data_IF_956366591660
#
_entry.id   IF_956366591660
#
_cell.length_a   1.000
_cell.length_b   1.000
_cell.length_c   1.000
_cell.angle_alpha   90.00
_cell.angle_beta   90.00
_cell.angle_gamma   90.00
#
_symmetry.space_group_name_H-M   'P 1'
#
loop_
_entity.id
_entity.type
_entity.pdbx_description
1 polymer ?
#
# COMPACT_ATOMS: atom_id res chain seq x y z
N UNK A 1 -10.16 44.43 1.28
CA UNK A 1 -9.94 42.54 1.34
C UNK A 1 -8.74 41.93 1.14
N UNK A 2 -8.82 41.29 2.37
CA UNK A 2 -7.38 40.98 2.87
C UNK A 2 -7.07 39.45 1.43
N UNK A 3 -6.43 38.94 1.02
CA UNK A 3 -5.88 37.67 0.48
C UNK A 3 -6.08 36.86 1.42
N UNK A 4 -7.01 35.87 0.86
CA UNK A 4 -7.53 35.38 1.58
C UNK A 4 -5.81 33.93 1.93
N UNK A 5 -5.57 33.90 2.99
CA UNK A 5 -4.55 32.52 3.59
C UNK A 5 -3.90 31.65 2.92
N UNK A 6 -2.86 31.62 2.28
CA UNK A 6 -2.79 30.26 1.64
C UNK A 6 -2.91 29.19 2.46
N UNK A 7 -3.76 28.32 2.00
CA UNK A 7 -4.22 26.84 2.36
C UNK A 7 -3.29 25.60 2.74
N UNK A 8 -1.69 26.25 2.16
CA UNK A 8 -0.75 25.41 2.01
C UNK A 8 0.60 26.29 3.35
N UNK A 9 0.04 27.36 4.08
CA UNK A 9 0.82 28.13 4.82
C UNK A 9 1.25 26.62 5.89
N UNK A 10 2.13 27.13 6.54
CA UNK A 10 2.66 26.18 7.68
C UNK A 10 2.36 24.60 7.45
N UNK A 11 2.56 24.13 6.57
CA UNK A 11 2.31 22.85 6.10
C UNK A 11 3.51 21.56 7.38
N UNK A 12 3.28 20.56 7.87
CA UNK A 12 3.92 19.66 8.35
C UNK A 12 4.51 18.75 7.33
N UNK A 13 5.66 18.66 6.58
CA UNK A 13 6.45 17.77 5.83
C UNK A 13 6.70 16.80 6.51
N UNK A 14 5.53 15.83 7.24
CA UNK A 14 6.14 14.56 7.49
C UNK A 14 4.14 14.17 7.36
N UNK A 15 4.40 12.34 7.86
CA UNK A 15 3.24 11.69 7.45
C UNK A 15 1.92 12.02 8.98
N UNK A 16 1.17 12.09 8.70
CA UNK A 16 -0.43 12.38 9.30
C UNK A 16 0.47 11.33 10.45
N UNK A 17 0.01 10.39 9.98
CA UNK A 17 -0.16 8.88 10.84
C UNK A 17 1.40 8.85 12.11
N UNK A 18 2.61 8.96 11.76
CA UNK A 18 3.57 9.13 12.03
C UNK A 18 3.18 9.87 13.27
N UNK A 19 2.83 11.31 12.64
CA UNK A 19 3.00 12.53 13.68
C UNK A 19 1.61 12.47 15.05
N UNK A 20 0.90 11.28 14.87
CA UNK A 20 -0.19 10.77 15.69
C UNK A 20 -0.03 9.33 16.97
N UNK A 21 1.33 8.75 15.64
CA UNK A 21 1.69 7.45 16.65
C UNK A 21 1.77 7.78 18.57
N UNK A 22 1.86 6.87 18.75
CA UNK A 22 2.20 6.96 20.08
C UNK A 22 3.33 6.39 20.57
N UNK A 23 4.47 7.12 21.44
CA UNK A 23 5.46 6.90 21.83
C UNK A 23 6.09 5.10 21.57
N UNK A 24 7.00 4.68 20.90
CA UNK A 24 7.46 3.45 20.24
C UNK A 24 8.40 3.20 21.46
N UNK A 25 8.74 1.89 21.66
CA UNK A 25 9.97 1.35 22.49
C UNK A 25 10.89 1.38 21.74
N UNK A 26 12.24 2.05 22.09
CA UNK A 26 13.36 2.08 21.98
C UNK A 26 14.08 0.69 21.33
N UNK A 27 14.58 0.38 20.05
CA UNK A 27 14.95 -0.85 19.44
C UNK A 27 16.33 -0.89 18.46
N UNK A 28 16.95 0.37 19.37
CA UNK A 28 18.12 0.70 18.56
C UNK A 28 19.16 0.31 19.31
N UNK A 29 19.17 -0.03 20.70
CA UNK A 29 20.60 -0.08 21.35
C UNK A 29 20.26 -1.74 21.83
N UNK A 30 19.72 -2.42 21.34
CA UNK A 30 19.89 -3.69 21.31
C UNK A 30 20.65 -4.54 20.88
N UNK A 31 21.22 -5.67 21.02
CA UNK A 31 22.54 -6.39 20.79
C UNK A 31 21.82 -7.64 19.90
N UNK A 32 22.73 -7.19 18.42
CA UNK A 32 21.87 -8.15 17.28
C UNK A 32 22.70 -10.02 17.97
N UNK A 33 21.68 -10.84 17.46
CA UNK A 33 21.97 -12.11 17.62
C UNK A 33 23.00 -13.05 16.54
N UNK A 34 23.89 -13.20 16.54
CA UNK A 34 25.41 -14.24 16.18
C UNK A 34 24.24 -15.25 15.29
N UNK A 35 23.17 -15.98 15.68
CA UNK A 35 22.74 -17.17 14.49
C UNK A 35 21.28 -17.29 15.08
N UNK A 36 19.96 -16.86 14.26
CA UNK A 36 18.87 -17.01 13.78
C UNK A 36 18.18 -18.03 13.09
N UNK A 37 17.46 -18.36 13.13
CA UNK A 37 16.64 -19.53 12.14
C UNK A 37 15.65 -18.71 10.86
N UNK A 38 15.72 -17.05 11.48
CA UNK A 38 15.03 -16.67 10.21
C UNK A 38 15.48 -14.85 10.38
N UNK A 39 16.00 -14.35 9.40
CA UNK A 39 16.57 -12.78 9.12
C UNK A 39 15.17 -12.62 7.95
N UNK A 40 14.57 -11.03 9.34
CA UNK A 40 14.16 -10.37 8.13
C UNK A 40 14.35 -9.51 7.95
N UNK A 41 14.49 -8.65 6.47
CA UNK A 41 14.90 -7.47 5.82
C UNK A 41 13.76 -6.64 5.71
N UNK A 42 13.58 -5.50 6.45
CA UNK A 42 12.78 -4.46 6.52
C UNK A 42 11.02 -5.05 7.19
N UNK A 43 11.31 -3.24 8.54
CA UNK A 43 10.35 -3.33 9.76
C UNK A 43 8.91 -2.94 9.05
N UNK A 44 8.64 -3.21 7.90
CA UNK A 44 7.11 -2.77 7.41
C UNK A 44 6.32 -4.03 7.80
N UNK A 45 5.02 -3.70 7.56
CA UNK A 45 3.65 -4.76 7.32
C UNK A 45 4.22 -6.15 6.70
N UNK A 46 4.74 -6.69 5.70
CA UNK A 46 5.19 -7.56 5.25
C UNK A 46 6.40 -8.13 6.17
N UNK A 47 7.46 -7.47 6.71
CA UNK A 47 8.35 -7.87 7.23
C UNK A 47 8.25 -8.27 9.07
N UNK A 48 7.05 -6.99 10.04
CA UNK A 48 6.51 -7.74 10.79
C UNK A 48 5.47 -8.39 10.85
N UNK A 49 4.96 -9.29 10.18
CA UNK A 49 4.02 -9.71 10.15
C UNK A 49 4.47 -11.74 9.82
N UNK A 50 5.88 -11.53 9.00
CA UNK A 50 6.61 -12.73 8.64
C UNK A 50 7.66 -12.97 10.09
N UNK A 51 7.78 -11.98 10.76
CA UNK A 51 8.59 -12.14 12.21
C UNK A 51 7.34 -12.93 12.99
N UNK A 52 6.31 -12.08 13.63
CA UNK A 52 5.34 -12.55 14.18
C UNK A 52 4.99 -14.02 13.99
N UNK A 53 4.67 -14.17 12.63
CA UNK A 53 4.64 -15.54 12.72
C UNK A 53 5.89 -16.55 12.83
N UNK A 54 6.68 -16.19 12.13
CA UNK A 54 7.67 -17.05 12.24
C UNK A 54 8.47 -17.55 13.93
N UNK A 55 8.32 -16.25 14.34
CA UNK A 55 8.01 -16.41 16.42
C UNK A 55 6.89 -17.44 16.69
N UNK A 56 6.26 -17.35 16.19
CA UNK A 56 4.44 -18.43 16.69
C UNK A 56 5.31 -19.50 16.37
N UNK A 57 5.84 -19.93 15.12
CA UNK A 57 6.22 -21.47 15.05
C UNK A 57 7.59 -21.39 15.72
N UNK A 58 8.17 -21.48 16.76
CA UNK A 58 9.35 -21.58 17.47
C UNK A 58 10.49 -21.08 16.70
N UNK A 59 10.44 -20.55 15.56
CA UNK A 59 11.66 -19.90 15.71
C UNK A 59 12.39 -18.96 16.12
N UNK A 60 13.87 -18.95 15.97
CA UNK A 60 14.24 -17.67 16.33
C UNK A 60 14.54 -16.66 15.30
N UNK A 61 14.00 -15.35 15.44
CA UNK A 61 14.00 -14.37 14.70
C UNK A 61 14.43 -12.87 15.03
N UNK A 62 15.01 -12.49 13.73
CA UNK A 62 15.63 -11.83 14.21
C UNK A 62 14.95 -10.13 12.72
N UNK A 63 14.48 -9.40 13.18
CA UNK A 63 14.03 -8.39 12.29
C UNK A 63 14.65 -7.23 12.01
N UNK A 64 15.49 -7.12 11.02
CA UNK A 64 16.32 -5.56 10.70
C UNK A 64 15.63 -4.61 9.64
N UNK A 65 15.96 -3.11 10.29
CA UNK A 65 14.77 -2.00 9.79
C UNK A 65 15.88 -1.42 9.79
N UNK A 66 16.70 -0.26 8.58
CA UNK A 66 17.14 0.36 8.37
C UNK A 66 17.14 1.88 9.47
N UNK A 67 15.92 2.02 9.45
CA UNK A 67 14.85 3.31 10.02
C UNK A 67 14.22 3.11 11.22
N UNK A 68 13.20 3.52 11.11
CA UNK A 68 12.07 3.00 12.12
C UNK A 68 10.76 1.81 11.30
N UNK A 69 10.34 1.12 12.63
CA UNK A 69 9.12 0.14 12.40
C UNK A 69 8.72 1.13 11.86
N UNK A 70 7.92 0.61 10.81
CA UNK A 70 7.06 1.45 9.71
C UNK A 70 7.55 2.63 8.83
N UNK A 71 8.88 3.01 9.05
CA UNK A 71 9.29 3.99 8.28
C UNK A 71 9.02 4.24 6.78
N UNK A 72 9.04 3.21 6.26
CA UNK A 72 8.55 3.39 4.63
C UNK A 72 7.18 3.32 4.39
N UNK A 73 6.48 2.37 3.45
CA UNK A 73 5.85 2.89 2.62
C UNK A 73 4.29 2.51 3.93
N UNK A 74 4.35 1.43 5.00
CA UNK A 74 3.63 1.48 5.78
C UNK A 74 2.58 2.03 6.36
N UNK A 75 3.36 3.20 6.97
CA UNK A 75 3.08 3.97 7.32
C UNK A 75 3.30 5.70 6.71
N UNK A 76 3.06 5.51 5.90
CA UNK A 76 2.85 6.82 4.62
C UNK A 76 1.44 6.58 3.32
N UNK A 77 0.99 5.74 4.10
CA UNK A 77 -0.25 5.41 2.90
C UNK A 77 -1.14 6.07 3.42
N UNK A 78 -2.50 5.92 2.44
CA UNK A 78 -3.60 6.24 2.90
C UNK A 78 -4.89 5.46 3.85
N UNK A 79 -4.53 4.26 4.17
CA UNK A 79 -4.80 3.32 5.13
C UNK A 79 -5.91 2.84 4.44
N UNK A 80 -6.22 2.64 3.03
CA UNK A 80 -7.16 1.80 2.41
C UNK A 80 -6.68 0.41 2.46
N UNK A 81 -7.48 -0.77 3.01
CA UNK A 81 -7.48 -1.84 3.47
C UNK A 81 -8.81 -2.51 1.88
N UNK A 82 -8.53 -3.20 1.22
CA UNK A 82 -9.09 -3.83 0.22
C UNK A 82 -8.42 -4.65 -0.33
N UNK A 83 -9.52 -6.35 -0.89
CA UNK A 83 -8.89 -7.43 -1.89
C UNK A 83 -8.84 -7.01 -3.09
N UNK A 84 -8.43 -7.69 -4.11
CA UNK A 84 -7.68 -7.87 -5.69
C UNK A 84 -6.71 -6.58 -5.80
N UNK A 85 -6.13 -7.27 -7.20
CA UNK A 85 -5.08 -6.42 -7.38
C UNK A 85 -5.50 -5.24 -8.60
N UNK A 86 -4.89 -5.37 -9.89
CA UNK A 86 -4.60 -4.11 -10.75
C UNK A 86 -5.49 -4.85 -11.83
N UNK A 87 -5.70 -6.51 -11.90
CA UNK A 87 -6.25 -7.17 -12.92
C UNK A 87 -7.30 -7.98 -11.75
N UNK A 88 -8.68 -7.79 -12.88
CA UNK A 88 -9.90 -8.36 -12.23
C UNK A 88 -9.93 -9.82 -12.09
N UNK A 89 -10.85 -10.14 -11.67
CA UNK A 89 -11.34 -12.04 -11.27
C UNK A 89 -10.98 -12.54 -13.05
N UNK A 90 -11.81 -12.08 -14.41
CA UNK A 90 -11.56 -12.49 -15.19
C UNK A 90 -10.29 -12.31 -15.83
N UNK A 91 -9.43 -11.32 -15.56
CA UNK A 91 -8.53 -11.18 -16.61
C UNK A 91 -7.37 -11.70 -15.56
N UNK A 92 -7.58 -12.13 -14.40
CA UNK A 92 -6.36 -13.10 -13.70
C UNK A 92 -6.97 -14.48 -14.28
N UNK A 93 -8.17 -14.88 -14.36
CA UNK A 93 -8.39 -16.10 -15.29
C UNK A 93 -8.11 -16.68 -16.63
N UNK A 94 -8.69 -15.43 -17.23
CA UNK A 94 -7.98 -15.32 -18.34
C UNK A 94 -6.29 -15.79 -18.91
N UNK A 95 -5.86 -15.06 -18.24
CA UNK A 95 -3.60 -14.57 -17.86
C UNK A 95 -3.53 -16.22 -17.00
N UNK A 96 -4.00 -16.70 -16.48
CA UNK A 96 -2.93 -17.79 -15.63
C UNK A 96 -4.20 -18.90 -15.68
N UNK A 97 -5.12 -19.10 -16.37
CA UNK A 97 -6.25 -20.13 -16.44
C UNK A 97 -7.22 -20.13 -15.51
N UNK A 98 -8.17 -20.20 -15.03
CA UNK A 98 -9.44 -20.39 -14.63
C UNK A 98 -9.28 -20.81 -12.95
N UNK A 99 -8.43 -22.18 -12.70
CA UNK A 99 -8.27 -22.51 -11.24
C UNK A 99 -7.28 -21.68 -10.79
N UNK A 100 -5.81 -21.18 -11.20
CA UNK A 100 -5.05 -20.51 -10.71
C UNK A 100 -5.88 -18.98 -10.98
N UNK A 101 -5.98 -18.62 -11.74
CA UNK A 101 -6.15 -16.90 -11.38
C UNK A 101 -7.77 -16.87 -10.55
N UNK A 102 -8.85 -17.57 -10.70
CA UNK A 102 -9.34 -17.87 -9.13
C UNK A 102 -8.88 -17.87 -8.09
N UNK A 103 -7.86 -18.87 -7.55
CA UNK A 103 -7.09 -19.28 -6.75
C UNK A 103 -6.05 -17.52 -5.89
N UNK A 104 -5.34 -16.80 -7.03
CA UNK A 104 -4.97 -15.80 -6.46
C UNK A 104 -6.18 -14.87 -6.30
N UNK A 105 -7.35 -14.44 -6.87
CA UNK A 105 -7.71 -13.90 -6.47
C UNK A 105 -8.75 -14.05 -5.04
N UNK A 106 -8.92 -15.32 -4.64
CA UNK A 106 -9.56 -15.55 -3.34
C UNK A 106 -8.28 -15.35 -2.08
N UNK A 107 -6.50 -15.41 -2.83
CA UNK A 107 -5.85 -14.87 -1.97
C UNK A 107 -6.10 -13.50 -1.32
N UNK A 108 -6.30 -12.73 -2.30
CA UNK A 108 -6.65 -11.28 -1.88
C UNK A 108 -7.44 -11.05 -1.25
N UNK A 109 -8.82 -12.03 -1.00
CA UNK A 109 -9.96 -12.20 -0.15
C UNK A 109 -9.59 -12.30 1.26
N UNK A 110 -8.51 -13.23 1.09
CA UNK A 110 -8.16 -13.78 2.71
C UNK A 110 -7.34 -13.09 3.50
N UNK A 111 -6.50 -12.31 2.23
CA UNK A 111 -5.50 -11.45 3.02
C UNK A 111 -6.19 -10.33 3.39
N UNK A 112 -7.55 -9.69 3.09
CA UNK A 112 -8.17 -8.26 3.82
C UNK A 112 -9.12 -9.18 4.67
N UNK A 113 -9.15 -10.59 4.98
CA UNK A 113 -10.15 -11.08 6.06
C UNK A 113 -9.04 -10.96 7.25
N UNK A 114 -8.05 -11.93 6.87
CA UNK A 114 -6.90 -11.93 7.67
C UNK A 114 -6.50 -10.60 8.26
N UNK A 115 -6.36 -9.81 7.50
CA UNK A 115 -6.01 -8.44 8.16
C UNK A 115 -7.11 -7.67 9.30
N UNK A 116 -8.52 -7.64 9.14
CA UNK A 116 -9.37 -7.47 10.19
C UNK A 116 -9.42 -8.33 11.02
N UNK A 117 -9.25 -9.61 11.05
CA UNK A 117 -8.66 -10.79 12.22
C UNK A 117 -7.69 -10.44 13.06
N UNK A 118 -6.40 -10.55 12.59
CA UNK A 118 -5.23 -10.44 13.20
C UNK A 118 -5.01 -9.16 13.89
N UNK A 119 -5.79 -7.51 13.21
CA UNK A 119 -6.04 -6.39 14.06
C UNK A 119 -6.55 -7.09 15.82
N UNK A 120 -8.12 -7.95 15.29
CA UNK A 120 -8.51 -8.24 16.41
C UNK A 120 -8.07 -8.97 17.37
N UNK A 121 -7.34 -10.00 17.38
CA UNK A 121 -6.89 -11.06 17.56
C UNK A 121 -5.58 -10.21 18.59
N UNK A 122 -4.84 -9.25 17.85
CA UNK A 122 -3.98 -8.88 18.56
C UNK A 122 -4.30 -7.64 19.10
N UNK A 123 -5.44 -7.37 19.29
CA UNK A 123 -6.01 -5.71 20.01
C UNK A 123 -5.27 -4.78 19.40
N UNK A 124 -5.11 -4.64 18.34
CA UNK A 124 -4.67 -3.92 17.18
C UNK A 124 -5.20 -2.48 17.75
N UNK A 125 -4.75 -1.58 17.82
CA UNK A 125 -6.06 -0.03 17.87
C UNK A 125 -5.70 0.64 16.51
N UNK A 126 -5.63 -0.03 15.25
CA UNK A 126 -5.68 0.44 14.19
C UNK A 126 -6.85 1.54 13.42
N UNK A 127 -7.94 1.44 14.34
CA UNK A 127 -9.17 2.53 13.70
C UNK A 127 -9.79 2.07 12.44
N UNK A 128 -10.17 0.40 12.65
CA UNK A 128 -10.31 -0.66 11.11
C UNK A 128 -11.85 -0.28 11.58
N UNK A 129 -12.15 0.19 10.11
CA UNK A 129 -13.60 0.45 9.97
C UNK A 129 -13.69 -0.41 8.83
N UNK A 130 -14.69 -1.59 8.29
CA UNK A 130 -14.91 -2.02 7.43
C UNK A 130 -16.64 -0.83 6.72
N UNK A 131 -15.70 -0.08 5.73
CA UNK A 131 -16.98 1.42 5.44
C UNK A 131 -16.91 0.98 3.52
N UNK A 132 -16.39 0.22 2.94
CA UNK A 132 -16.45 0.01 2.04
C UNK A 132 -15.92 1.00 0.63
N UNK A 133 -15.65 0.73 -0.19
CA UNK A 133 -14.87 1.62 -1.30
C UNK A 133 -15.81 2.49 -3.01
N UNK A 134 -15.66 3.28 -3.15
CA UNK A 134 -16.32 3.49 -4.56
C UNK A 134 -14.68 3.56 -5.23
N UNK A 135 -14.93 3.15 -6.58
CA UNK A 135 -14.49 3.42 -7.82
C UNK A 135 -15.03 4.43 -8.68
N UNK A 136 -14.47 5.76 -8.81
CA UNK A 136 -15.40 6.84 -9.39
C UNK A 136 -14.98 6.72 -10.77
N UNK A 137 -16.33 6.78 -11.97
CA UNK A 137 -16.22 6.91 -13.00
C UNK A 137 -15.70 8.31 -13.70
N UNK A 138 -14.36 9.12 -14.31
CA UNK A 138 -14.41 10.27 -14.33
C UNK A 138 -15.08 10.84 -16.09
N UNK A 139 -15.45 9.50 -16.89
CA UNK A 139 -15.82 9.72 -17.98
C UNK A 139 -17.30 8.72 -18.10
N UNK A 140 -17.99 8.68 -19.04
CA UNK A 140 -19.31 7.92 -19.04
C UNK A 140 -18.74 6.26 -19.33
N UNK A 141 -17.12 6.02 -20.63
CA UNK A 141 -17.31 5.48 -21.17
C UNK A 141 -16.32 4.76 -20.10
N UNK A 142 -15.89 5.36 -18.63
CA UNK A 142 -15.40 4.30 -17.81
C UNK A 142 -15.92 3.67 -16.64
N UNK A 143 -17.63 4.42 -16.95
CA UNK A 143 -18.71 3.71 -16.04
C UNK A 143 -19.34 2.33 -16.59
N UNK A 144 -18.94 2.04 -18.04
CA UNK A 144 -19.04 0.96 -18.51
C UNK A 144 -17.82 0.00 -18.54
N UNK A 145 -16.51 0.63 -18.39
CA UNK A 145 -15.64 -0.76 -17.56
C UNK A 145 -16.13 -1.32 -16.45
N UNK A 146 -15.93 -0.05 -15.38
CA UNK A 146 -16.80 -0.57 -14.58
C UNK A 146 -17.88 -1.44 -13.70
N UNK A 147 -18.83 -1.23 -14.86
CA UNK A 147 -19.83 -2.45 -15.10
C UNK A 147 -19.38 -3.92 -15.62
N UNK A 148 -18.52 -3.68 -16.46
CA UNK A 148 -17.82 -4.92 -16.76
C UNK A 148 -16.76 -5.77 -15.45
N UNK A 149 -16.33 -4.57 -14.73
CA UNK A 149 -15.67 -5.38 -13.63
C UNK A 149 -16.76 -5.46 -12.33
N UNK A 150 -17.75 -4.84 -12.38
CA UNK A 150 -18.84 -5.39 -11.71
C UNK A 150 -18.97 -6.56 -11.95
N UNK A 151 -19.37 -6.95 -13.00
CA UNK A 151 -20.14 -8.18 -13.16
C UNK A 151 -18.79 -9.53 -13.17
N UNK A 152 -17.49 -9.06 -13.45
CA UNK A 152 -16.39 -10.21 -12.81
C UNK A 152 -16.51 -10.32 -11.50
N UNK A 153 -16.13 -9.01 -10.58
CA UNK A 153 -16.39 -8.97 -9.32
C UNK A 153 -17.25 -10.28 -8.96
N UNK A 154 -18.96 -10.22 -9.26
CA UNK A 154 -19.98 -11.22 -8.90
C UNK A 154 -19.68 -12.51 -9.79
N UNK A 155 -18.60 -12.73 -10.15
CA UNK A 155 -18.58 -14.24 -10.31
C UNK A 155 -17.56 -15.15 -9.17
N UNK A 156 -17.04 -14.81 -8.81
CA UNK A 156 -16.33 -14.80 -7.61
C UNK A 156 -17.11 -14.54 -5.68
N UNK A 157 -18.52 -13.99 -6.29
CA UNK A 157 -18.99 -13.70 -5.15
C UNK A 157 -18.85 -12.16 -4.28
N UNK A 158 -18.38 -11.48 -4.33
CA UNK A 158 -17.84 -10.05 -4.58
C UNK A 158 -19.33 -9.26 -4.43
N UNK A 159 -19.92 -9.02 -3.49
CA UNK A 159 -21.10 -7.68 -3.84
C UNK A 159 -20.35 -6.32 -3.87
N UNK A 160 -20.82 -5.83 -5.33
CA UNK A 160 -20.55 -5.02 -6.15
C UNK A 160 -21.58 -4.74 -7.07
N UNK A 161 -21.82 -3.11 -7.18
CA UNK A 161 -22.84 -2.33 -7.77
C UNK A 161 -22.19 -1.19 -8.71
N UNK A 162 -22.73 -1.38 -10.20
CA UNK A 162 -22.56 0.02 -10.64
C UNK A 162 -23.97 1.32 -9.94
N UNK A 163 -23.33 2.49 -9.60
CA UNK A 163 -24.13 3.66 -9.68
C UNK A 163 -23.91 4.82 -10.69
N UNK A 164 -25.62 5.60 -10.86
CA UNK A 164 -25.11 6.35 -11.92
C UNK A 164 -24.91 7.82 -11.04
N UNK A 165 -24.87 8.51 -12.23
CA UNK A 165 -24.61 10.09 -11.12
C UNK A 165 -25.85 10.38 -10.00
N UNK A 166 -27.48 10.16 -10.34
CA UNK A 166 -28.23 11.22 -9.18
C UNK A 166 -28.09 10.21 -8.15
N UNK A 167 -27.54 8.90 -8.07
CA UNK A 167 -27.43 7.67 -6.76
C UNK A 167 -26.52 8.20 -6.14
N UNK A 168 -25.24 8.47 -7.33
CA UNK A 168 -24.26 9.18 -6.73
C UNK A 168 -24.06 10.24 -5.30
N UNK A 169 -24.67 11.05 -5.47
CA UNK A 169 -25.37 12.45 -4.20
C UNK A 169 -25.28 11.49 -2.83
N UNK A 170 -26.08 10.00 -2.71
CA UNK A 170 -26.10 9.69 -1.52
C UNK A 170 -24.80 9.42 -1.22
N UNK A 171 -24.14 8.52 -1.88
CA UNK A 171 -22.43 8.20 -1.36
C UNK A 171 -21.26 8.94 -1.08
N UNK A 172 -21.67 10.19 -1.94
CA UNK A 172 -20.33 10.95 -1.88
C UNK A 172 -20.72 12.41 -2.44
N UNK A 173 -20.79 13.79 -1.48
CA UNK A 173 -20.44 15.02 -1.88
C UNK A 173 -19.71 15.65 -2.95
N UNK A 174 -19.83 14.87 -4.44
CA UNK A 174 -19.24 15.77 -5.62
C UNK A 174 -20.23 15.79 -6.88
N UNK A 175 -20.36 16.33 -7.57
CA UNK A 175 -20.08 16.12 -9.11
C UNK A 175 -19.47 16.15 -10.05
N UNK A 176 -18.64 15.80 -9.68
CA UNK A 176 -17.18 15.44 -10.66
C UNK A 176 -17.38 14.11 -11.10
N UNK A 177 -18.20 13.24 -10.77
CA UNK A 177 -18.16 11.82 -11.89
C UNK A 177 -19.23 11.68 -12.47
N UNK A 178 -19.32 10.25 -13.32
CA UNK A 178 -20.37 9.92 -14.10
C UNK A 178 -21.35 8.99 -13.32
N UNK A 179 -20.51 8.33 -12.36
CA UNK A 179 -20.81 7.35 -11.71
C UNK A 179 -19.79 6.20 -11.05
N UNK A 180 -19.89 5.87 -10.22
CA UNK A 180 -19.42 4.47 -9.79
C UNK A 180 -19.48 3.09 -9.29
N UNK A 181 -17.98 2.18 -9.18
CA UNK A 181 -18.37 0.95 -9.00
C UNK A 181 -18.31 0.83 -7.50
N UNK A 182 -19.30 0.28 -6.52
CA UNK A 182 -19.78 -0.39 -4.94
C UNK A 182 -19.09 -1.01 -5.11
N UNK A 183 -17.82 -1.65 -4.34
CA UNK A 183 -17.96 -2.67 -3.61
C UNK A 183 -17.54 -2.54 -1.80
N UNK A 184 -18.03 -3.17 -1.61
CA UNK A 184 -18.81 -3.15 -0.20
C UNK A 184 -17.47 -4.21 0.84
N UNK A 185 -16.74 -5.11 0.26
CA UNK A 185 -15.97 -5.81 0.87
C UNK A 185 -14.23 -4.76 1.15
N UNK A 186 -14.11 -3.81 1.91
CA UNK A 186 -12.77 -3.10 2.39
C UNK A 186 -13.18 -2.18 3.46
N UNK A 187 -11.98 -1.60 3.65
CA UNK A 187 -12.52 -0.89 5.20
C UNK A 187 -10.77 0.39 5.17
N UNK A 188 -10.98 0.97 5.70
CA UNK A 188 -10.30 1.76 6.13
C UNK A 188 -9.68 1.98 7.85
N UNK A 189 -8.09 2.11 7.60
CA UNK A 189 -7.30 1.83 9.05
C UNK A 189 -6.16 3.00 9.40
N UNK A 190 -5.65 3.37 10.23
CA UNK A 190 -4.53 3.97 10.48
C UNK A 190 -3.27 3.17 10.46
N UNK A 191 -2.04 3.27 9.68
CA UNK A 191 -1.44 2.68 8.87
C UNK A 191 0.01 2.29 9.57
N UNK A 192 0.38 3.70 10.47
CA UNK A 192 1.17 3.12 11.59
C UNK A 192 0.89 2.78 12.72
N UNK A 193 -0.51 3.15 13.45
CA UNK A 193 -0.46 2.15 14.22
C UNK A 193 -1.05 0.83 13.84
N UNK A 194 -1.36 0.48 12.90
CA UNK A 194 -1.62 -1.22 12.00
C UNK A 194 0.10 -1.66 12.00
N UNK A 195 1.20 -0.96 11.63
CA UNK A 195 2.54 -1.52 11.84
C UNK A 195 3.02 -1.64 12.83
N UNK A 196 2.74 -0.58 13.73
CA UNK A 196 3.72 -0.76 15.11
C UNK A 196 2.82 -1.60 16.19
N UNK A 197 1.51 -1.91 15.58
CA UNK A 197 0.97 -2.78 16.62
C UNK A 197 1.42 -4.25 16.49
N UNK A 198 1.33 -4.90 14.68
CA UNK A 198 1.88 -6.04 13.75
C UNK A 198 3.34 -6.24 14.52
N UNK A 199 4.37 -5.20 14.89
CA UNK A 199 5.54 -4.76 15.69
C UNK A 199 5.92 -5.56 16.95
N UNK A 200 4.80 -5.21 17.97
CA UNK A 200 4.26 -5.36 18.96
C UNK A 200 3.89 -7.04 19.40
N UNK A 201 3.06 -7.47 18.47
CA UNK A 201 2.74 -8.79 18.47
C UNK A 201 4.02 -9.64 18.03
N UNK A 202 4.74 -9.13 16.94
CA UNK A 202 5.96 -9.83 16.78
C UNK A 202 7.07 -10.39 18.12
N UNK A 203 7.36 -8.64 18.80
CA UNK A 203 8.04 -9.43 20.17
C UNK A 203 7.38 -9.91 20.85
N UNK A 204 5.88 -9.94 21.19
CA UNK A 204 5.15 -10.81 22.00
C UNK A 204 5.09 -12.29 21.91
N UNK A 205 5.53 -12.49 20.29
CA UNK A 205 5.61 -13.75 19.99
C UNK A 205 7.45 -14.33 20.40
N UNK A 206 8.29 -13.28 20.59
CA UNK A 206 9.54 -13.89 21.05
C UNK A 206 10.56 -13.33 19.75
N UNK A 207 10.05 -12.74 19.10
CA UNK A 207 10.97 -11.75 17.88
C UNK A 207 11.92 -10.56 18.33
N UNK A 208 13.17 -10.84 17.73
CA UNK A 208 14.24 -9.55 18.27
C UNK A 208 13.84 -8.31 17.07
N UNK A 209 13.54 -7.67 17.07
CA UNK A 209 13.59 -6.25 16.52
C UNK A 209 14.52 -5.35 16.36
N UNK A 210 14.70 -4.90 15.71
CA UNK A 210 16.10 -4.07 15.50
C UNK A 210 16.04 -2.60 14.43
N UNK A 211 15.85 -1.61 15.14
CA UNK A 211 15.65 -0.26 14.17
C UNK A 211 17.40 0.43 14.41
N UNK A 212 17.26 0.67 12.93
CA UNK A 212 18.65 1.44 12.77
C UNK A 212 19.49 0.84 12.18
N UNK A 213 19.35 -0.57 11.99
CA UNK A 213 20.22 -1.60 11.51
C UNK A 213 20.05 -1.96 10.15
N UNK A 214 20.95 -1.30 9.31
CA UNK A 214 20.63 -1.22 7.82
C UNK A 214 21.26 -2.84 7.00
N UNK A 215 20.65 -4.13 7.16
CA UNK A 215 20.88 -4.93 6.35
C UNK A 215 22.11 -4.61 4.62
N UNK A 216 23.09 -4.66 4.39
CA UNK A 216 23.81 -4.28 3.38
C UNK A 216 24.00 -5.51 1.99
N UNK A 217 24.24 -6.84 2.98
CA UNK A 217 24.41 -7.72 1.72
C UNK A 217 24.12 -9.38 2.08
N UNK A 218 23.34 -10.07 1.40
CA UNK A 218 23.44 -11.53 1.77
C UNK A 218 23.87 -11.87 1.12
N UNK A 219 24.86 -13.15 1.71
CA UNK A 219 25.59 -14.09 1.10
C UNK A 219 25.37 -15.57 1.37
N UNK A 220 25.12 -16.59 0.41
CA UNK A 220 24.95 -17.61 0.78
C UNK A 220 26.21 -18.74 1.32
N UNK A 221 26.15 -19.49 1.93
CA UNK A 221 27.33 -20.12 2.67
C UNK A 221 26.97 -21.84 2.25
N UNK A 222 28.41 -22.08 1.97
CA UNK A 222 28.67 -23.87 1.56
C UNK A 222 27.23 -24.73 2.70
N UNK A 223 26.96 -24.67 3.57
CA UNK A 223 26.08 -25.47 4.41
C UNK A 223 24.88 -24.65 4.63
N UNK A 224 23.90 -24.63 3.41
CA UNK A 224 22.78 -23.76 3.23
C UNK A 224 22.28 -22.57 3.84
N UNK A 225 23.36 -22.30 4.72
CA UNK A 225 22.90 -21.05 5.58
C UNK A 225 23.20 -19.35 4.77
N UNK A 226 22.77 -18.60 5.23
CA UNK A 226 23.36 -17.18 4.86
C UNK A 226 23.65 -16.56 6.05
N UNK A 227 24.80 -15.69 5.70
CA UNK A 227 25.35 -14.36 6.18
C UNK A 227 24.68 -13.55 5.74
N UNK A 228 23.74 -12.27 6.71
CA UNK A 228 23.50 -11.31 6.72
C UNK A 228 24.43 -9.97 6.94
N UNK A 229 25.08 -9.23 6.23
CA UNK A 229 26.39 -8.34 6.46
C UNK A 229 25.22 -7.35 7.01
N UNK A 230 25.25 -6.68 8.26
CA UNK A 230 24.73 -4.93 8.17
C UNK A 230 25.40 -4.29 9.00
N UNK A 231 24.89 -2.84 9.38
CA UNK A 231 25.65 -2.01 9.74
C UNK A 231 26.21 -1.87 10.99
N UNK A 232 25.59 -3.08 11.97
CA UNK A 232 25.73 -3.39 13.06
C UNK A 232 27.06 -4.94 13.53
N UNK A 233 26.78 -5.49 12.62
CA UNK A 233 27.81 -6.61 12.94
C UNK A 233 26.84 -7.64 11.69
N UNK A 234 27.47 -8.48 11.23
CA UNK A 234 27.36 -9.87 10.72
C UNK A 234 25.69 -10.40 11.75
N UNK A 235 25.31 -11.38 10.92
CA UNK A 235 23.85 -12.45 11.51
C UNK A 235 23.98 -13.60 10.59
N UNK A 236 24.11 -14.67 10.98
CA UNK A 236 23.74 -16.04 10.35
C UNK A 236 22.68 -16.79 10.36
N UNK A 237 21.76 -16.97 9.58
CA UNK A 237 20.23 -17.12 9.01
C UNK A 237 20.25 -18.52 8.41
N UNK A 238 19.46 -19.57 9.41
CA UNK A 238 18.97 -20.57 7.75
C UNK A 238 18.17 -19.88 7.29
N UNK A 239 16.75 -19.44 7.00
CA UNK A 239 16.47 -18.52 6.22
C UNK A 239 16.48 -17.06 6.21
N UNK A 240 16.63 -15.95 4.81
CA UNK A 240 16.51 -15.00 5.02
C UNK A 240 15.19 -14.97 4.51
N UNK A 241 14.21 -13.29 4.64
CA UNK A 241 13.17 -12.95 4.05
C UNK A 241 13.20 -11.93 3.84
N UNK A 242 12.52 -10.97 2.63
CA UNK A 242 13.26 -9.73 1.86
C UNK A 242 11.71 -9.06 2.00
N UNK A 243 11.95 -7.94 3.07
CA UNK A 243 9.87 -7.44 2.80
C UNK A 243 10.76 -5.91 2.28
N UNK A 244 11.12 -5.40 1.63
CA UNK A 244 11.83 -3.65 1.18
C UNK A 244 10.82 -3.45 1.01
N UNK A 245 9.72 -3.80 -0.21
CA UNK A 245 9.38 -3.46 -1.33
C UNK A 245 9.92 -2.24 -2.32
N UNK A 246 9.08 -1.15 -2.37
CA UNK A 246 9.57 -0.15 -3.19
C UNK A 246 11.02 0.73 -2.72
N UNK A 247 11.36 0.13 -1.53
CA UNK A 247 12.52 0.50 -0.77
C UNK A 247 14.11 -0.92 -1.22
N UNK A 248 13.67 -1.41 -2.05
CA UNK A 248 14.67 -2.56 -1.85
C UNK A 248 16.17 -1.74 -3.16
N UNK A 249 16.98 -1.56 -2.25
CA UNK A 249 18.44 -1.55 -2.63
C UNK A 249 19.43 -2.43 -3.05
N UNK A 250 21.07 -2.18 -2.81
CA UNK A 250 21.82 -3.49 -2.96
C UNK A 250 21.59 -4.88 -2.56
N UNK A 251 21.15 -4.79 -0.76
CA UNK A 251 20.68 -5.87 -0.25
C UNK A 251 20.13 -6.68 -1.27
N UNK A 252 19.26 -6.50 -2.15
CA UNK A 252 18.89 -7.91 -2.69
C UNK A 252 18.62 -7.67 -4.45
N UNK A 253 20.12 -7.24 -5.24
CA UNK A 253 19.80 -7.10 -6.39
C UNK A 253 18.98 -7.59 -7.70
N UNK A 254 18.89 -8.98 -7.47
CA UNK A 254 17.76 -9.73 -8.13
C UNK A 254 16.45 -8.87 -8.22
N UNK A 255 15.73 -8.54 -6.71
CA UNK A 255 14.62 -8.09 -5.97
C UNK A 255 14.61 -6.73 -7.11
N UNK A 256 15.60 -5.73 -6.97
CA UNK A 256 15.98 -4.00 -7.46
C UNK A 256 16.03 -4.42 -9.04
N UNK A 257 15.80 -4.91 -9.49
CA UNK A 257 15.67 -4.81 -11.13
C UNK A 257 14.14 -5.58 -11.61
N UNK A 258 13.58 -6.02 -10.41
CA UNK A 258 12.01 -6.59 -10.85
C UNK A 258 10.76 -5.50 -10.55
N UNK A 259 11.13 -4.19 -9.17
CA UNK A 259 10.82 -3.57 -8.68
C UNK A 259 11.06 -1.99 -9.13
N UNK A 260 9.68 -1.41 -9.46
CA UNK A 260 10.01 -0.01 -9.65
C UNK A 260 9.20 0.57 -8.30
N UNK A 261 9.96 1.83 -7.50
CA UNK A 261 9.47 2.74 -7.14
C UNK A 261 8.80 3.79 -7.67
N UNK A 262 7.71 3.68 -7.21
CA UNK A 262 6.59 5.04 -7.63
C UNK A 262 6.78 5.91 -6.67
N UNK A 263 6.42 7.20 -6.88
CA UNK A 263 6.56 8.41 -6.08
C UNK A 263 4.61 8.39 -5.88
N UNK A 264 4.45 8.21 -4.95
CA UNK A 264 2.82 8.61 -4.38
C UNK A 264 3.00 10.47 -3.44
N UNK A 265 2.15 10.51 -3.67
CA UNK A 265 2.21 12.06 -2.47
C UNK A 265 0.32 12.12 -1.46
N UNK A 266 0.25 12.57 -0.37
CA UNK A 266 -0.63 12.56 0.60
C UNK A 266 -0.32 14.35 0.79
N UNK A 267 -2.20 14.80 0.87
CA UNK A 267 -1.75 16.10 1.82
C UNK A 267 -3.08 15.93 2.83
N UNK A 268 -3.18 16.22 4.25
CA UNK A 268 -3.94 15.92 4.97
C UNK A 268 -4.69 17.08 5.95
N UNK A 269 -5.90 17.66 5.39
CA UNK A 269 -6.36 19.21 6.01
C UNK A 269 -6.06 18.82 7.60
N UNK A 270 -6.83 20.52 8.42
CA UNK A 270 -7.40 20.31 9.42
C UNK A 270 -8.25 19.49 9.80
N UNK A 271 -9.01 19.02 10.79
CA UNK A 271 -10.43 18.69 10.69
C UNK A 271 -11.33 18.93 10.66
N UNK A 272 -12.52 18.76 9.63
CA UNK A 272 -13.66 19.44 9.39
C UNK A 272 -14.67 19.19 10.25
N UNK A 273 -15.46 20.62 10.03
CA UNK A 273 -16.76 19.95 11.16
C UNK A 273 -17.34 18.95 10.59
N UNK A 274 -18.04 18.56 11.38
CA UNK A 274 -19.21 17.13 11.31
C UNK A 274 -19.99 17.01 10.14
N UNK A 275 -20.87 18.68 9.67
CA UNK A 275 -21.60 18.66 8.66
C UNK A 275 -21.05 18.43 7.99
N UNK A 276 -19.69 18.88 7.14
CA UNK A 276 -19.27 19.04 6.26
C UNK A 276 -18.02 17.84 5.90
N UNK A 277 -18.17 17.07 7.21
CA UNK A 277 -17.53 15.56 6.91
C UNK A 277 -18.46 14.59 6.78
N UNK A 278 -19.86 14.95 6.65
CA UNK A 278 -20.71 14.22 6.53
C UNK A 278 -21.42 14.16 4.90
N UNK A 279 -21.62 15.86 4.68
CA UNK A 279 -22.05 16.18 3.34
C UNK A 279 -20.62 15.89 2.00
N UNK A 280 -19.50 15.70 2.33
CA UNK A 280 -18.51 14.86 2.14
C UNK A 280 -18.65 13.40 1.67
N UNK A 281 -18.98 12.69 2.80
CA UNK A 281 -19.00 11.19 2.77
C UNK A 281 -19.74 10.84 3.80
N UNK A 282 -21.53 10.76 3.35
CA UNK A 282 -22.11 10.14 4.39
C UNK A 282 -22.42 8.92 4.91
N UNK A 283 -21.75 7.76 4.55
CA UNK A 283 -21.72 6.96 4.40
C UNK A 283 -19.93 6.57 4.70
N UNK A 284 -19.18 7.35 5.15
CA UNK A 284 -17.89 7.05 5.36
C UNK A 284 -16.50 6.64 4.13
N UNK A 285 -16.99 6.16 3.71
CA UNK A 285 -16.56 5.28 2.42
C UNK A 285 -15.04 5.87 1.89
N UNK A 286 -14.40 5.00 1.37
CA UNK A 286 -13.04 5.24 0.66
C UNK A 286 -12.98 5.60 -0.76
N UNK A 287 -12.73 6.24 -1.46
CA UNK A 287 -13.16 6.56 -2.90
C UNK A 287 -10.97 6.67 -3.46
N UNK A 288 -11.27 6.22 -4.63
CA UNK A 288 -10.79 6.65 -5.85
C UNK A 288 -10.89 6.52 -7.19
N UNK A 289 -10.52 7.68 -8.33
CA UNK A 289 -11.09 7.90 -9.31
C UNK A 289 -10.59 6.79 -10.68
N UNK A 290 -10.81 6.68 -11.72
CA UNK A 290 -10.46 6.36 -12.91
C UNK A 290 -9.37 6.42 -13.83
N UNK A 291 -8.85 7.66 -13.34
CA UNK A 291 -7.66 7.88 -14.14
C UNK A 291 -6.93 7.35 -14.15
N UNK A 292 -5.77 7.47 -15.01
CA UNK A 292 -4.31 7.00 -14.51
C UNK A 292 -3.33 7.49 -13.80
N UNK A 293 -3.47 9.02 -13.66
CA UNK A 293 -3.24 9.99 -12.49
C UNK A 293 -3.97 10.09 -11.67
N UNK A 294 -4.62 8.85 -10.94
CA UNK A 294 -5.67 8.44 -10.26
C UNK A 294 -5.51 9.40 -8.68
N UNK A 295 -6.67 9.77 -8.54
CA UNK A 295 -6.97 10.78 -6.64
C UNK A 295 -7.45 9.67 -6.04
N UNK A 296 -6.93 9.29 -5.30
CA UNK A 296 -7.30 8.46 -3.78
C UNK A 296 -7.95 9.30 -2.55
N UNK A 297 -9.18 9.08 -1.95
CA UNK A 297 -8.97 10.11 -0.78
C UNK A 297 -10.13 8.72 0.46
N UNK A 298 -10.35 9.35 2.11
CA UNK A 298 -10.40 9.55 2.48
C UNK A 298 -11.07 9.84 4.08
N UNK A 299 -11.88 10.03 4.73
CA UNK A 299 -11.70 10.75 5.97
C UNK A 299 -11.28 10.17 6.86
N UNK A 300 -10.62 10.49 7.81
CA UNK A 300 -9.81 10.18 8.90
C UNK A 300 -10.93 10.03 10.07
N UNK A 301 -10.74 9.13 10.91
CA UNK A 301 -11.46 8.98 11.97
C UNK A 301 -11.80 10.60 12.84
N UNK A 302 -10.65 11.05 12.64
CA UNK A 302 -10.72 12.85 13.31
C UNK A 302 -11.11 13.52 12.28
N UNK A 303 -12.17 13.02 11.50
CA UNK A 303 -12.29 14.22 10.35
C UNK A 303 -11.68 14.78 9.06
N UNK A 304 -10.04 14.45 9.18
CA UNK A 304 -9.69 15.16 8.02
C UNK A 304 -10.13 14.65 6.95
N UNK A 305 -9.83 15.11 6.01
CA UNK A 305 -9.55 15.07 4.36
C UNK A 305 -8.16 14.54 4.23
N UNK A 306 -8.06 13.31 3.93
CA UNK A 306 -6.53 12.50 3.39
C UNK A 306 -6.75 12.69 1.85
N UNK A 307 -6.42 13.00 1.46
CA UNK A 307 -6.52 13.24 -0.36
C UNK A 307 -4.90 13.08 -0.67
N UNK A 308 -4.83 11.94 -1.40
CA UNK A 308 -3.74 11.43 -2.09
C UNK A 308 -3.92 11.08 -3.92
N UNK A 309 -2.21 11.02 -4.45
CA UNK A 309 -2.44 10.61 -5.87
C UNK A 309 -0.81 10.73 -6.35
N UNK A 310 -0.67 10.07 -7.58
CA UNK A 310 0.34 10.56 -8.63
C UNK A 310 0.30 11.77 -8.92
N UNK A 311 0.97 12.67 -7.71
CA UNK A 311 1.04 13.86 -8.50
C UNK A 311 1.84 14.27 -9.82
N UNK A 312 3.22 13.67 -9.95
CA UNK A 312 4.43 13.80 -11.00
C UNK A 312 4.96 12.21 -10.78
N UNK A 313 5.40 12.12 -12.48
CA UNK A 313 6.41 11.13 -11.82
C UNK A 313 7.87 11.48 -12.24
N UNK A 314 7.81 13.22 -12.75
CA UNK A 314 9.24 13.95 -12.39
C UNK A 314 9.80 13.99 -10.67
N UNK A 315 11.04 14.11 -10.50
CA UNK A 315 11.46 14.18 -9.05
C UNK A 315 10.67 15.63 -8.71
N UNK A 316 10.00 15.50 -7.97
CA UNK A 316 8.94 16.49 -7.55
C UNK A 316 9.50 17.27 -5.78
N UNK A 317 9.07 17.81 -5.40
CA UNK A 317 9.55 18.25 -4.04
C UNK A 317 8.04 18.40 -3.48
N UNK A 318 7.79 18.26 -1.74
CA UNK A 318 6.79 17.97 -1.29
C UNK A 318 5.47 18.70 -1.97
N UNK A 319 6.16 20.00 -1.47
CA UNK A 319 5.62 21.33 -1.75
C UNK A 319 4.76 21.54 -3.20
N UNK A 320 5.77 21.08 -4.07
CA UNK A 320 5.01 20.95 -5.34
C UNK A 320 3.75 20.36 -5.89
N UNK A 321 4.08 18.87 -5.04
CA UNK A 321 3.15 18.14 -4.87
C UNK A 321 1.77 17.99 -4.37
N UNK A 322 1.96 18.70 -2.86
CA UNK A 322 1.03 19.61 -1.89
C UNK A 322 -0.13 20.30 -3.06
N UNK A 323 0.54 21.28 -3.90
CA UNK A 323 -0.31 22.35 -4.35
C UNK A 323 -0.95 21.59 -5.32
N UNK A 324 -0.56 20.65 -6.59
CA UNK A 324 -1.02 20.00 -7.19
C UNK A 324 -1.97 18.97 -6.42
N UNK A 325 -2.27 18.16 -5.52
CA UNK A 325 -3.24 17.71 -4.63
C UNK A 325 -4.20 18.32 -3.77
N UNK A 326 -3.97 19.48 -3.49
CA UNK A 326 -5.13 20.53 -3.04
C UNK A 326 -5.37 21.29 -4.49
N UNK A 327 -5.04 21.55 -5.60
CA UNK A 327 -5.88 22.02 -6.54
C UNK A 327 -6.72 20.81 -6.83
N UNK A 328 -6.42 19.68 -7.31
CA UNK A 328 -7.24 18.52 -7.42
C UNK A 328 -8.22 18.04 -6.17
N UNK A 329 -7.87 18.46 -5.09
CA UNK A 329 -8.98 18.28 -3.92
C UNK A 329 -10.11 18.93 -4.21
N UNK A 330 -9.77 20.44 -4.49
CA UNK A 330 -10.93 21.58 -4.82
C UNK A 330 -11.77 21.39 -6.02
N UNK A 331 -11.06 20.97 -7.42
CA UNK A 331 -11.45 20.42 -8.24
C UNK A 331 -12.59 19.47 -8.06
N UNK A 332 -12.19 18.29 -6.82
CA UNK A 332 -13.20 17.44 -6.69
C UNK A 332 -14.31 17.71 -5.72
N UNK A 333 -13.87 18.30 -4.47
CA UNK A 333 -14.48 19.23 -3.32
C UNK A 333 -14.77 20.77 -3.27
N UNK A 334 -15.52 21.14 -4.32
CA UNK A 334 -15.25 22.97 -4.24
C UNK A 334 -15.40 23.13 -2.61
N UNK A 335 -16.52 22.82 -1.96
CA UNK A 335 -17.17 22.92 -0.42
C UNK A 335 -15.77 22.93 0.27
N UNK A 336 -14.50 22.57 0.29
CA UNK A 336 -13.32 22.70 1.03
C UNK A 336 -12.11 23.80 0.56
N UNK A 337 -13.26 24.83 0.24
CA UNK A 337 -12.23 26.29 -0.29
C UNK A 337 -12.09 26.97 1.02
N UNK A 338 -10.71 27.09 1.40
CA UNK A 338 -10.63 27.61 2.63
C UNK A 338 -9.75 26.92 3.79
N UNK A 339 -10.12 25.72 3.59
CA UNK A 339 -9.94 24.36 4.32
C UNK A 339 -8.38 24.54 4.44
N UNK A 340 -7.55 24.38 5.45
CA UNK A 340 -6.10 24.42 5.61
C UNK A 340 -5.30 23.56 5.43
N UNK A 341 -4.58 22.99 4.94
CA UNK A 341 -3.73 21.89 4.66
C UNK A 341 -3.00 21.68 5.92
N UNK A 342 -3.19 20.90 6.55
CA UNK A 342 -2.19 20.49 7.95
C UNK A 342 -0.78 19.71 7.37
N UNK A 343 -0.80 18.82 6.45
CA UNK A 343 0.24 18.14 6.62
C UNK A 343 0.30 17.38 5.09
N UNK A 344 1.66 17.27 4.77
CA UNK A 344 1.81 16.87 3.06
C UNK A 344 3.21 15.90 3.35
N UNK A 345 3.20 14.85 2.25
CA UNK A 345 4.42 13.82 2.31
C UNK A 345 4.23 13.04 1.34
N UNK A 346 5.77 12.19 1.35
CA UNK A 346 5.23 11.38 0.11
C UNK A 346 5.84 9.70 0.52
N UNK A 347 5.50 8.79 -0.42
CA UNK A 347 6.33 7.63 -0.05
C UNK A 347 6.59 7.00 -1.26
N UNK A 348 6.49 5.81 -1.33
CA UNK A 348 7.42 5.07 -2.47
C UNK A 348 6.89 3.34 -2.87
N UNK A 349 6.18 3.30 -3.47
CA UNK A 349 5.22 2.48 -3.61
C UNK A 349 5.88 1.84 -5.12
N UNK A 350 6.17 -0.02 -4.28
CA UNK A 350 6.53 -0.53 -4.95
C UNK A 350 5.58 -1.26 -6.40
N UNK A 351 6.19 -1.08 -7.57
CA UNK A 351 5.00 -1.69 -8.75
C UNK A 351 6.40 -2.68 -9.43
N UNK A 352 5.19 -3.73 -9.88
CA UNK A 352 6.34 -4.97 -10.95
C UNK A 352 5.89 -4.64 -12.07
N UNK A 353 6.25 -5.17 -13.21
CA UNK A 353 6.27 -5.08 -14.80
C UNK A 353 4.75 -5.45 -14.92
N UNK A 354 4.44 -6.49 -14.48
CA UNK A 354 2.82 -7.24 -14.84
C UNK A 354 1.85 -6.76 -13.65
N UNK A 355 2.03 -5.91 -12.98
CA UNK A 355 1.23 -5.31 -12.05
C UNK A 355 0.90 -5.72 -11.02
N UNK A 356 1.51 -7.15 -10.44
CA UNK A 356 1.03 -8.55 -9.43
C UNK A 356 2.09 -7.96 -8.17
N UNK A 357 1.31 -8.50 -6.82
CA UNK A 357 2.71 -8.60 -5.96
C UNK A 357 2.82 -10.24 -6.06
N UNK A 358 4.53 -10.25 -5.95
CA UNK A 358 5.06 -11.34 -5.96
C UNK A 358 5.59 -11.90 -5.19
N UNK A 359 5.40 -13.34 -4.38
CA UNK A 359 6.49 -13.87 -3.48
C UNK A 359 7.07 -14.89 -3.40
N UNK A 360 8.33 -15.41 -3.33
CA UNK A 360 9.12 -16.93 -3.87
C UNK A 360 10.00 -16.55 -3.33
N UNK A 361 11.07 -17.54 -4.15
CA UNK A 361 12.68 -17.77 -3.73
C UNK A 361 13.36 -17.27 -5.21
N UNK A 362 14.18 -15.85 -4.65
CA UNK A 362 15.20 -15.26 -5.60
C UNK A 362 16.59 -15.27 -5.19
N UNK A 363 17.58 -15.21 -5.75
CA UNK A 363 19.09 -15.15 -5.25
C UNK A 363 19.48 -15.43 -4.39
N UNK A 364 18.85 -16.76 -3.36
CA UNK A 364 19.36 -17.45 -1.99
C UNK A 364 18.40 -16.40 -0.92
N UNK A 365 17.53 -15.49 -0.90
CA UNK A 365 16.46 -15.03 -0.08
C UNK A 365 14.79 -15.61 -0.75
N UNK A 366 13.92 -15.58 0.41
CA UNK A 366 12.70 -15.75 0.33
C UNK A 366 11.90 -13.75 -0.08
N UNK A 367 11.13 -13.53 -0.17
CA UNK A 367 10.91 -12.26 -0.45
C UNK A 367 9.52 -12.36 -1.02
N UNK A 368 8.92 -10.93 -0.12
CA UNK A 368 7.32 -10.54 -0.68
C UNK A 368 7.19 -9.05 -1.24
N UNK A 369 7.26 -9.08 -2.43
CA UNK A 369 7.28 -7.33 -3.05
C UNK A 369 5.82 -6.75 -3.95
N UNK A 370 5.98 -5.78 -4.46
CA UNK A 370 5.64 -5.08 -5.74
C UNK A 370 3.64 -5.12 -5.68
N UNK A 371 3.50 -4.94 -4.52
CA UNK A 371 2.24 -4.42 -3.77
C UNK A 371 1.19 -3.65 -5.01
N UNK A 372 2.00 -3.02 -5.99
CA UNK A 372 1.09 -1.88 -6.74
C UNK A 372 0.31 -0.97 -6.54
N UNK A 373 0.08 -0.59 -4.97
CA UNK A 373 -0.75 0.36 -4.42
C UNK A 373 -1.73 -0.73 -3.53
N UNK A 374 -1.91 -1.63 -3.51
CA UNK A 374 -2.82 -2.44 -2.29
C UNK A 374 -2.43 -3.19 -1.51
N UNK A 375 -1.08 -2.47 -0.64
CA UNK A 375 -0.36 -3.29 0.01
C UNK A 375 -0.82 -3.77 1.25
N UNK A 376 -1.88 -2.97 1.87
CA UNK A 376 -2.43 -2.76 3.28
C UNK A 376 -2.63 -4.51 3.37
N UNK A 377 -3.17 -4.95 2.60
CA UNK A 377 -3.51 -6.29 3.17
C UNK A 377 -2.78 -7.22 2.77
N UNK A 378 -2.62 -7.95 1.70
CA UNK A 378 -1.71 -8.22 1.08
C UNK A 378 -0.53 -8.71 1.48
N UNK A 379 0.64 -7.29 1.63
CA UNK A 379 1.76 -7.83 2.16
C UNK A 379 2.11 -8.33 3.17
N UNK A 380 1.02 -7.85 4.50
CA UNK A 380 1.44 -8.24 5.74
C UNK A 380 0.83 -9.93 5.29
N UNK A 381 -0.43 -10.27 4.97
CA UNK A 381 -0.45 -11.80 4.72
C UNK A 381 0.72 -12.45 4.06
N UNK A 382 1.27 -11.71 3.11
CA UNK A 382 2.24 -12.67 2.20
C UNK A 382 3.54 -12.84 2.91
N UNK A 383 3.39 -11.82 3.87
CA UNK A 383 4.96 -12.21 5.24
C UNK A 383 4.57 -13.16 6.15
N UNK A 384 3.15 -13.70 6.34
CA UNK A 384 2.66 -14.38 7.18
C UNK A 384 3.02 -15.85 6.38
N UNK A 385 1.94 -15.89 5.12
CA UNK A 385 2.49 -16.98 4.67
C UNK A 385 3.66 -17.60 4.18
N UNK A 386 4.59 -16.36 3.95
CA UNK A 386 5.97 -16.63 3.14
C UNK A 386 6.61 -17.66 4.89
N UNK A 387 6.62 -17.65 6.17
CA UNK A 387 7.15 -17.16 7.31
C UNK A 387 6.26 -19.54 7.21
N UNK A 388 5.26 -19.25 7.44
CA UNK A 388 3.93 -20.48 7.10
C UNK A 388 4.71 -21.91 6.18
N UNK A 389 5.61 -21.28 5.20
CA UNK A 389 6.06 -21.90 3.99
C UNK A 389 7.64 -22.23 4.23
N UNK A 390 7.89 -21.48 4.59
CA UNK A 390 9.53 -21.37 5.04
C UNK A 390 10.23 -22.34 6.03
N UNK A 391 9.20 -22.17 6.92
CA UNK A 391 9.39 -23.11 8.51
C UNK A 391 8.70 -23.80 8.62
N UNK A 392 7.40 -23.44 8.64
CA UNK A 392 6.22 -24.53 9.24
C UNK A 392 5.64 -25.62 8.26
N UNK A 393 6.71 -25.42 6.63
CA UNK A 393 6.38 -26.70 5.83
C UNK A 393 4.51 -26.49 5.42
N UNK A 394 4.27 -25.22 5.32
CA UNK A 394 2.63 -25.06 4.73
C UNK A 394 2.63 -25.38 2.75
N UNK A 395 2.05 -25.06 2.31
CA UNK A 395 2.18 -25.01 0.78
C UNK A 395 2.24 -23.68 0.53
N UNK A 396 3.23 -23.22 -0.82
CA UNK A 396 3.48 -21.83 -1.21
C UNK A 396 2.11 -21.19 -1.15
N UNK A 397 2.29 -19.98 -1.34
CA UNK A 397 1.07 -18.89 -1.57
C UNK A 397 0.47 -19.36 -3.31
N UNK A 398 -0.43 -18.64 -3.62
CA UNK A 398 -0.48 -19.06 -5.30
C UNK A 398 -0.18 -18.10 -5.46
N UNK A 399 0.27 -16.92 -5.32
CA UNK A 399 1.29 -15.79 -6.21
C UNK A 399 2.39 -16.16 -6.14
N UNK A 400 2.79 -17.26 -5.32
CA UNK A 400 4.17 -17.79 -5.91
C UNK A 400 4.43 -18.68 -6.86
N UNK A 401 3.39 -19.30 -7.54
CA UNK A 401 3.34 -19.32 -8.93
C UNK A 401 3.42 -18.73 -9.87
N UNK A 402 3.30 -17.41 -9.37
CA UNK A 402 3.47 -16.29 -10.79
C UNK A 402 4.94 -16.24 -11.44
N UNK A 403 5.25 -16.42 -12.37
CA UNK A 403 6.91 -15.62 -12.56
C UNK A 403 6.61 -14.45 -12.78
N UNK A 404 7.89 -13.62 -11.99
CA UNK A 404 8.36 -12.68 -11.71
C UNK A 404 9.49 -12.01 -12.62
N UNK A 405 8.88 -11.58 -13.07
CA UNK A 405 9.45 -10.66 -14.49
C UNK A 405 10.33 -9.76 -14.13
N UNK A 406 11.17 -9.15 -15.07
CA UNK A 406 12.17 -8.41 -15.47
C UNK A 406 11.67 -7.06 -16.02
N UNK A 407 11.78 -5.96 -15.37
CA UNK A 407 11.61 -4.61 -15.50
C UNK A 407 12.27 -4.41 -16.75
N UNK A 408 12.15 -4.41 -18.45
CA UNK A 408 13.08 -4.16 -19.25
C UNK A 408 14.39 -3.43 -19.16
N UNK A 409 15.42 -3.82 -19.80
CA UNK A 409 16.74 -3.23 -19.84
C UNK A 409 16.47 -1.94 -20.85
N UNK A 410 17.32 -0.78 -20.27
CA UNK A 410 17.96 -0.69 -19.17
C UNK A 410 17.60 0.06 -17.71
N UNK A 411 17.47 -1.35 -16.90
CA UNK A 411 16.29 -0.97 -15.82
C UNK A 411 17.32 -1.45 -14.39
N UNK A 412 17.89 -0.30 -13.74
CA UNK A 412 18.52 -1.08 -12.54
C UNK A 412 18.09 -0.25 -10.84
N UNK A 413 16.93 -0.34 -10.97
CA UNK A 413 15.74 0.09 -9.78
C UNK A 413 15.71 1.53 -10.01
N UNK A 414 16.12 2.54 -11.16
CA UNK A 414 15.93 3.87 -11.04
C UNK A 414 14.93 3.13 -12.47
N UNK A 415 13.60 3.97 -12.11
CA UNK A 415 12.59 3.97 -13.37
C UNK A 415 12.66 5.20 -14.23
N UNK A 416 13.86 5.41 -14.82
CA UNK A 416 14.35 6.72 -16.04
C UNK A 416 12.91 7.10 -16.56
N UNK A 417 12.12 6.12 -17.38
CA UNK A 417 11.30 6.08 -18.25
C UNK A 417 9.52 6.51 -18.14
N UNK A 418 9.50 6.64 -16.70
CA UNK A 418 8.00 6.95 -16.01
C UNK A 418 7.98 8.73 -16.67
N UNK A 419 8.80 9.63 -16.42
CA UNK A 419 8.38 11.01 -17.09
C UNK A 419 7.84 10.73 -18.62
N UNK A 420 8.72 9.97 -19.24
CA UNK A 420 7.91 9.90 -20.12
C UNK A 420 6.18 8.95 -20.64
N UNK A 421 6.49 8.43 -20.03
CA UNK A 421 4.97 7.36 -19.11
C UNK A 421 4.18 8.44 -18.73
N UNK A 422 4.24 9.32 -17.88
CA UNK A 422 3.51 10.57 -17.09
C UNK A 422 3.03 11.23 -18.31
N UNK A 423 3.89 11.66 -19.36
CA UNK A 423 3.29 12.60 -20.58
C UNK A 423 2.43 11.62 -21.14
N UNK A 424 2.16 10.68 -21.56
CA UNK A 424 1.48 9.71 -22.13
C UNK A 424 -0.28 9.45 -21.19
N UNK A 425 0.29 9.71 -19.90
CA UNK A 425 -0.79 9.29 -19.11
C UNK A 425 -1.85 10.37 -18.69
N UNK A 426 -0.81 11.70 -18.74
CA UNK A 426 -1.76 13.15 -18.98
C UNK A 426 -2.54 13.71 -19.97
N UNK A 427 -1.96 13.25 -21.44
CA UNK A 427 -2.71 13.08 -22.88
C UNK A 427 -3.96 12.45 -22.94
N UNK A 428 -3.76 11.00 -22.15
CA UNK A 428 -4.90 10.17 -21.68
C UNK A 428 -6.07 10.53 -21.07
N UNK A 429 -5.69 10.94 -20.00
CA UNK A 429 -6.33 11.51 -18.61
C UNK A 429 -7.07 12.57 -19.34
N UNK A 430 -6.41 13.72 -20.41
CA UNK A 430 -7.28 14.88 -20.71
C UNK A 430 -8.28 14.46 -22.05
N UNK A 431 -7.86 13.12 -22.40
CA UNK A 431 -8.96 13.24 -23.98
C UNK A 431 -10.14 12.24 -23.12
N UNK A 432 -9.86 11.54 -22.13
CA UNK A 432 -11.25 10.82 -21.08
C UNK A 432 -12.18 12.47 -20.46
N UNK A 433 -11.26 13.20 -20.34
CA UNK A 433 -11.97 14.61 -19.63
C UNK A 433 -12.69 15.23 -20.68
N UNK A 434 -12.35 15.25 -21.97
CA UNK A 434 -13.39 15.54 -23.04
C UNK A 434 -14.67 14.96 -23.04
N UNK A 435 -14.76 14.02 -22.98
CA UNK A 435 -16.21 13.17 -23.06
C UNK A 435 -17.52 13.50 -22.25
N UNK A 436 -16.77 14.29 -21.16
CA UNK A 436 -17.65 14.96 -20.28
C UNK A 436 -18.77 15.70 -21.00
N UNK A 437 -19.99 15.67 -21.23
CA UNK A 437 -20.97 16.92 -21.47
C UNK A 437 -20.36 18.05 -20.90
N UNK A 438 -20.87 19.30 -22.09
CA UNK A 438 -20.04 20.51 -21.22
C UNK A 438 -21.73 21.13 -21.33
N UNK A 439 -22.31 20.92 -20.07
CA UNK A 439 -23.63 21.78 -19.58
C UNK A 439 -23.39 22.67 -19.34
#
# INVERSE_FOLDING_TARGET
>A
MSRPADPLRSVERRPLWQAQLPPQPDRRARPLPDVVDLAVIGGGLAGCAAARRGAQLGARVVLLEAESIGWGASSRSGGMCHPGFKWGPAELMERHGAILGESIYRESVDAFEWTAETIREEGIEAAFVRSGHLQLAVAPSHLEHLATAAASLATVGEAARTIRAPELRDEIGTEAYAGALVVERSGGLDPARYVAGLAAAAERAGASLHEGVRALRVRSQADGRAVVETSAGPVVAREVFVATNGYTDGVAPALRRRVMPIGSSIIATDPLSEDLAHAISPNGRMFFDSKNFLYYWRLTPDRRMLFGGRASFWPSSVDRTARILLEGMLRVHPQLAGVRVAYAWTGKVGFTFDRMPHVGRLGGVTYATGCCGSGIAILPYLGHRAADWILGGEPAPALASLRFPLVPAPYEGRPWFLPAVGEWYRLADWRAGRERPQD
#
